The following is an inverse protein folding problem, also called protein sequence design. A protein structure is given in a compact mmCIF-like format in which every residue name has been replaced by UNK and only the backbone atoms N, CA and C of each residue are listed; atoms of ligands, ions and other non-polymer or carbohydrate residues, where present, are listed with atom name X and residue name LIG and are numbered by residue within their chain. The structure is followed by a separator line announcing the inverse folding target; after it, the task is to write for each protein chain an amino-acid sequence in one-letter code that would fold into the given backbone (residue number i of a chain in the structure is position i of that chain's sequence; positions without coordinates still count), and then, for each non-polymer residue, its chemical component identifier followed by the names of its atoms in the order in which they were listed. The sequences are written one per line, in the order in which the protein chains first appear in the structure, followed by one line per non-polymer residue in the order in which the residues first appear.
data_IF_699277248743
#
_entry.id   IF_699277248743
#
_cell.length_a   1.000
_cell.length_b   1.000
_cell.length_c   1.000
_cell.angle_alpha   90.00
_cell.angle_beta   90.00
_cell.angle_gamma   90.00
#
_symmetry.space_group_name_H-M   'P 1'
#
loop_
_entity.id
_entity.type
_entity.pdbx_description
1 polymer ?
#
# COMPACT_ATOMS: atom_id res chain seq x y z
N UNK A 1 6.42 5.34 12.73
CA UNK A 1 6.90 5.67 11.33
C UNK A 1 5.79 5.90 10.65
N UNK A 2 5.93 7.59 10.91
CA UNK A 2 4.67 8.66 9.98
C UNK A 2 5.02 8.99 9.20
N UNK A 3 4.62 8.10 7.59
CA UNK A 3 4.95 8.75 6.49
C UNK A 3 4.21 10.04 6.02
N UNK A 4 4.77 11.25 6.17
CA UNK A 4 4.66 12.49 5.91
C UNK A 4 4.49 12.45 4.39
N UNK A 5 2.97 12.42 3.71
CA UNK A 5 2.76 12.71 2.67
C UNK A 5 2.92 13.82 2.17
N UNK A 6 3.70 14.64 1.43
CA UNK A 6 3.97 15.42 1.03
C UNK A 6 2.70 16.23 -0.22
N UNK A 7 2.17 17.37 1.07
CA UNK A 7 0.57 18.11 -0.10
C UNK A 7 1.72 19.49 0.25
N UNK A 8 2.03 19.66 -0.95
CA UNK A 8 2.34 21.19 -2.04
C UNK A 8 1.15 21.64 -2.26
N UNK A 9 1.01 22.54 -1.01
CA UNK A 9 -0.02 23.63 -1.27
C UNK A 9 1.25 25.04 -0.89
N UNK A 10 1.02 25.38 -2.65
CA UNK A 10 1.65 26.79 -2.87
C UNK A 10 1.41 28.17 -2.05
N UNK A 11 1.93 28.10 -1.30
CA UNK A 11 2.10 29.90 -1.01
C UNK A 11 3.40 30.47 -0.52
N UNK A 12 4.22 31.38 -1.05
CA UNK A 12 5.97 31.41 -0.36
C UNK A 12 6.13 32.46 0.84
N UNK A 13 7.05 31.98 1.22
CA UNK A 13 7.72 33.37 2.33
C UNK A 13 7.70 32.33 3.80
N UNK A 14 8.85 31.74 3.89
CA UNK A 14 9.66 32.42 4.66
C UNK A 14 11.11 31.34 5.26
N UNK A 15 12.02 31.29 5.61
CA UNK A 15 13.35 30.92 5.66
C UNK A 15 14.17 30.93 6.68
N UNK A 16 13.29 30.22 7.99
CA UNK A 16 14.09 29.75 9.00
C UNK A 16 13.29 28.69 9.58
N UNK A 17 14.54 27.82 10.27
CA UNK A 17 14.13 26.55 10.94
C UNK A 17 13.88 25.51 10.28
N UNK A 18 14.32 24.69 9.66
CA UNK A 18 14.77 23.21 9.37
C UNK A 18 14.99 22.49 10.31
N UNK A 19 13.82 21.71 10.71
CA UNK A 19 13.66 20.90 12.20
C UNK A 19 14.92 19.47 11.12
N UNK A 20 15.96 19.03 11.79
CA UNK A 20 16.61 18.27 10.96
C UNK A 20 15.84 17.33 11.94
N UNK A 21 15.08 16.64 10.99
CA UNK A 21 14.59 14.90 11.13
C UNK A 21 15.54 14.19 10.05
N UNK A 22 16.47 13.19 10.80
CA UNK A 22 17.21 12.79 10.43
C UNK A 22 16.30 12.14 8.60
N UNK A 23 16.99 12.50 7.61
CA UNK A 23 16.76 11.88 6.44
C UNK A 23 17.38 10.21 6.16
N UNK A 24 15.93 9.41 6.08
CA UNK A 24 16.16 8.31 5.82
C UNK A 24 16.79 8.06 4.23
N UNK A 25 17.34 9.29 3.95
CA UNK A 25 17.89 9.04 2.73
C UNK A 25 19.55 8.11 2.21
N UNK A 26 19.10 7.46 1.30
CA UNK A 26 20.63 6.95 1.11
C UNK A 26 21.69 7.68 0.41
N UNK A 27 22.63 7.48 -0.24
CA UNK A 27 23.79 8.54 -0.68
C UNK A 27 23.28 8.67 -2.18
N UNK A 28 21.82 8.48 -2.76
CA UNK A 28 21.28 8.70 -4.15
C UNK A 28 20.04 8.81 -3.70
N UNK A 29 19.78 9.41 -2.55
CA UNK A 29 18.22 10.07 -2.20
C UNK A 29 17.65 9.13 -1.62
N UNK A 30 16.04 9.79 -1.46
CA UNK A 30 15.24 8.94 -0.60
C UNK A 30 14.62 7.59 -1.70
N UNK A 31 14.57 6.34 -0.68
CA UNK A 31 13.70 5.16 -1.36
C UNK A 31 11.92 5.17 -1.38
N UNK A 32 11.49 5.92 -2.56
CA UNK A 32 9.65 5.87 -2.19
C UNK A 32 9.50 4.61 -2.04
N UNK A 33 8.20 4.51 -1.11
CA UNK A 33 7.26 3.68 -1.84
C UNK A 33 5.96 2.75 -2.76
N UNK A 34 6.07 4.16 -3.41
CA UNK A 34 5.44 3.88 -4.52
C UNK A 34 5.31 5.74 -5.33
N UNK A 35 5.85 5.08 -6.74
CA UNK A 35 5.64 6.78 -7.99
C UNK A 35 4.65 6.40 -8.65
N UNK A 36 3.73 7.17 -8.90
CA UNK A 36 2.42 7.57 -9.72
C UNK A 36 3.16 8.89 -10.15
N UNK A 37 3.03 8.44 -11.35
CA UNK A 37 3.32 9.47 -12.62
C UNK A 37 2.13 9.81 -13.73
N UNK A 38 1.72 11.52 -13.73
CA UNK A 38 0.76 11.60 -14.81
C UNK A 38 1.29 12.01 -15.84
N UNK A 39 1.18 11.47 -17.29
CA UNK A 39 1.71 12.18 -18.50
C UNK A 39 0.50 13.72 -18.72
N UNK A 40 -0.46 13.86 -18.47
CA UNK A 40 -1.19 14.87 -18.70
C UNK A 40 -0.65 15.89 -17.72
N UNK A 41 -0.33 16.05 -16.54
CA UNK A 41 0.35 16.87 -15.82
C UNK A 41 1.19 17.19 -16.07
N UNK A 42 2.32 15.79 -16.51
CA UNK A 42 4.04 15.34 -16.61
C UNK A 42 4.52 15.98 -15.12
N UNK A 43 3.24 15.25 -13.66
CA UNK A 43 3.56 14.93 -12.87
C UNK A 43 4.01 13.61 -12.05
N UNK A 44 5.11 13.83 -10.90
CA UNK A 44 5.42 12.46 -10.50
C UNK A 44 5.01 12.69 -8.87
N UNK A 45 4.31 11.61 -8.54
CA UNK A 45 3.81 11.93 -6.76
C UNK A 45 4.42 10.79 -5.98
N UNK A 46 4.99 10.94 -4.89
CA UNK A 46 5.36 9.56 -4.03
C UNK A 46 4.27 9.34 -2.88
N UNK A 47 3.72 7.89 -3.18
CA UNK A 47 2.65 7.76 -2.41
C UNK A 47 3.21 6.36 -1.57
N UNK A 48 2.53 6.66 0.03
CA UNK A 48 2.90 5.26 0.61
C UNK A 48 1.13 4.68 0.94
N UNK A 49 1.39 3.39 1.30
CA UNK A 49 0.22 2.98 1.39
C UNK A 49 0.45 1.75 2.94
N UNK A 50 -0.41 1.51 3.37
CA UNK A 50 -0.18 0.59 4.61
C UNK A 50 -0.77 -0.84 4.32
N UNK A 51 0.26 -1.62 4.92
CA UNK A 51 -0.22 -3.08 4.92
C UNK A 51 -2.06 -3.33 5.19
N UNK A 52 -2.56 -3.80 4.02
CA UNK A 52 -3.91 -3.96 4.02
C UNK A 52 -4.33 -5.57 4.91
N UNK A 53 -5.26 -5.59 5.97
CA UNK A 53 -5.14 -7.07 6.57
C UNK A 53 -6.29 -7.87 5.70
N UNK A 54 -6.93 -7.28 4.64
CA UNK A 54 -7.60 -8.50 3.70
C UNK A 54 -7.02 -8.59 2.70
N UNK A 55 -6.06 -8.09 2.53
CA UNK A 55 -4.93 -8.12 1.16
C UNK A 55 -5.16 -9.67 0.27
N UNK A 56 -5.50 -9.87 -0.64
CA UNK A 56 -5.64 -11.40 -1.34
C UNK A 56 -4.05 -11.44 -2.04
N UNK A 57 -3.04 -10.98 -1.87
CA UNK A 57 -1.66 -11.58 -1.42
C UNK A 57 -0.84 -11.71 -0.48
N UNK A 58 -1.13 -10.82 0.38
CA UNK A 58 -0.10 -10.60 1.63
C UNK A 58 -0.64 -10.47 2.86
N UNK A 59 -2.02 -10.61 2.96
CA UNK A 59 -2.57 -11.33 4.03
C UNK A 59 -2.05 -12.13 4.85
N UNK A 60 -2.10 -12.16 6.08
CA UNK A 60 -1.68 -13.16 6.99
C UNK A 60 -2.18 -14.58 6.87
N UNK A 61 -3.87 -14.27 7.02
CA UNK A 61 -4.05 -16.09 6.47
C UNK A 61 -3.97 -16.60 5.43
N UNK A 62 -3.30 -15.91 4.09
CA UNK A 62 -2.72 -16.67 2.75
C UNK A 62 -1.57 -16.79 2.73
N UNK A 63 -0.90 -15.98 3.55
CA UNK A 63 0.51 -16.88 3.34
C UNK A 63 0.95 -17.69 4.20
N UNK A 64 0.18 -17.84 5.36
CA UNK A 64 -0.14 -19.23 6.43
C UNK A 64 -0.66 -20.59 5.70
N UNK A 65 -1.57 -20.15 4.51
CA UNK A 65 -2.11 -21.07 3.62
C UNK A 65 -1.60 -21.64 2.61
N UNK A 66 -0.54 -20.25 1.75
CA UNK A 66 -0.15 -20.59 1.19
C UNK A 66 1.31 -21.77 1.79
N UNK A 67 1.83 -21.32 2.63
CA UNK A 67 3.09 -22.46 3.54
C UNK A 67 2.61 -23.60 4.14
N UNK A 68 1.09 -23.48 4.43
CA UNK A 68 0.59 -24.85 4.44
C UNK A 68 0.50 -26.06 3.31
N UNK A 69 -0.42 -25.64 1.95
CA UNK A 69 -1.00 -26.18 0.98
C UNK A 69 0.38 -26.24 -0.22
N UNK A 70 1.54 -25.04 0.17
CA UNK A 70 1.59 -25.17 -0.93
C UNK A 70 1.09 -24.84 -2.67
N UNK A 71 1.62 -25.55 -4.00
CA UNK A 71 1.49 -25.76 -5.01
C UNK A 71 -0.14 -25.91 -4.83
N UNK A 72 -0.98 -26.70 -4.14
CA UNK A 72 -2.48 -27.07 -3.85
C UNK A 72 -3.11 -25.91 -4.10
N UNK A 73 -2.67 -24.49 -3.07
CA UNK A 73 -3.44 -23.49 -3.12
C UNK A 73 -3.44 -22.56 -3.86
N UNK A 74 -1.91 -22.51 -4.92
CA UNK A 74 -1.73 -21.54 -6.17
C UNK A 74 -3.05 -22.27 -7.39
N UNK A 75 -3.12 -23.48 -7.45
CA UNK A 75 -4.16 -24.08 -8.54
C UNK A 75 -5.05 -24.16 -7.97
N UNK A 76 -5.86 -24.08 -6.71
CA UNK A 76 -7.04 -23.43 -5.92
C UNK A 76 -7.60 -21.49 -6.24
N UNK A 77 -6.41 -21.10 -6.34
CA UNK A 77 -6.09 -19.43 -6.97
C UNK A 77 -6.51 -19.19 -7.90
N UNK A 78 -6.04 -20.16 -9.04
CA UNK A 78 -6.17 -19.48 -10.01
C UNK A 78 -7.43 -20.53 -10.83
N UNK A 79 -7.87 -21.63 -10.11
CA UNK A 79 -9.14 -22.16 -10.97
C UNK A 79 -10.53 -21.62 -10.14
N UNK A 80 -10.42 -21.48 -8.63
CA UNK A 80 -11.77 -21.20 -8.19
C UNK A 80 -11.70 -19.82 -7.79
N UNK A 81 -13.44 -19.09 -8.36
CA UNK A 81 -13.74 -17.58 -8.09
C UNK A 81 -13.57 -17.46 -6.83
N UNK A 82 -13.07 -16.29 -6.58
CA UNK A 82 -13.49 -15.40 -5.08
C UNK A 82 -12.51 -16.30 -3.89
N UNK A 83 -11.98 -17.45 -4.45
CA UNK A 83 -10.96 -18.13 -3.06
C UNK A 83 -10.09 -17.22 -2.56
N UNK A 84 -9.52 -16.80 -3.06
CA UNK A 84 -8.34 -15.56 -2.54
C UNK A 84 -9.23 -14.40 -1.51
N UNK A 85 -10.55 -14.05 -2.03
CA UNK A 85 -11.08 -13.03 -1.03
C UNK A 85 -12.22 -13.65 0.25
N UNK A 86 -12.68 -15.24 0.22
CA UNK A 86 -12.70 -15.42 0.95
C UNK A 86 -11.70 -15.67 2.26
N UNK A 87 -10.50 -15.99 1.16
CA UNK A 87 -9.11 -16.64 2.40
C UNK A 87 -8.21 -15.02 3.27
N UNK A 88 -9.09 -14.03 2.82
CA UNK A 88 -8.40 -13.19 2.49
C UNK A 88 -9.37 -12.06 3.86
N UNK A 89 -11.00 -12.63 3.56
CA UNK A 89 -11.66 -12.06 4.59
C UNK A 89 -12.14 -10.56 4.02
N UNK A 90 -11.68 -10.89 2.22
CA UNK A 90 -12.37 -9.29 1.65
C UNK A 90 -13.84 -9.33 1.55
N UNK A 91 -14.03 -10.74 1.27
CA UNK A 91 -15.72 -10.72 0.95
C UNK A 91 -16.74 -10.80 1.81
N UNK A 92 -16.23 -10.48 3.06
CA UNK A 92 -17.14 -10.43 4.54
C UNK A 92 -16.83 -9.27 4.48
N UNK A 93 -15.88 -8.53 4.53
CA UNK A 93 -15.54 -7.22 4.53
C UNK A 93 -16.73 -6.15 3.40
N UNK A 94 -16.81 -6.56 2.00
CA UNK A 94 -17.37 -5.67 1.05
C UNK A 94 -18.78 -6.50 1.26
N UNK A 95 -19.22 -7.39 2.44
CA UNK A 95 -20.54 -7.60 2.21
C UNK A 95 -21.30 -6.54 3.73
N UNK A 96 -20.68 -5.55 4.32
CA UNK A 96 -20.75 -5.03 5.29
C UNK A 96 -21.36 -3.32 5.02
N UNK A 97 -22.47 -2.84 4.82
CA UNK A 97 -22.88 -2.04 5.01
C UNK A 97 -21.95 -0.75 5.19
N UNK A 98 -21.96 0.46 4.71
CA UNK A 98 -21.05 1.76 4.93
C UNK A 98 -19.99 1.57 5.46
N UNK A 99 -18.89 0.42 4.74
CA UNK A 99 -17.62 0.58 4.79
C UNK A 99 -16.37 2.03 4.13
N UNK A 100 -17.34 2.81 3.31
CA UNK A 100 -16.82 4.13 2.85
C UNK A 100 -16.81 5.36 3.74
N UNK A 101 -17.67 5.11 5.17
CA UNK A 101 -17.45 6.61 5.81
C UNK A 101 -16.32 6.31 6.82
#
# INVERSE_FOLDING_TARGET
IDANAYVDDGKGQNRSERSERESCDGLLGSVPHTIRGSLWSHEMRLTVTHRFPSCTACSVPLINEYRKRGFDFILDACNQPNYLERLAGLEDLLKTPNLDE
#
